data_IF_900507560383
#
_entry.id   IF_900507560383
#
_cell.length_a   1.000
_cell.length_b   1.000
_cell.length_c   1.000
_cell.angle_alpha   90.00
_cell.angle_beta   90.00
_cell.angle_gamma   90.00
#
_symmetry.space_group_name_H-M   'P 1'
#
loop_
_entity.id
_entity.type
_entity.pdbx_description
1 polymer ?
#
# COMPACT_ATOMS: atom_id res chain seq x y z
N UNK A 1 7.86 -8.76 19.97
CA UNK A 1 6.42 -8.26 20.41
C UNK A 1 5.86 -9.44 20.05
N UNK A 2 5.71 -10.09 18.88
CA UNK A 2 4.77 -11.23 18.48
C UNK A 2 4.42 -12.07 19.30
N UNK A 3 5.27 -12.70 19.95
CA UNK A 3 5.60 -14.02 20.75
C UNK A 3 4.68 -13.93 22.48
N UNK A 4 4.59 -12.24 22.73
CA UNK A 4 4.26 -12.26 23.89
C UNK A 4 2.63 -11.69 23.75
N UNK A 5 2.46 -11.12 22.05
CA UNK A 5 0.83 -11.20 21.85
C UNK A 5 0.44 -12.36 21.87
N UNK A 6 0.79 -13.76 21.35
CA UNK A 6 0.20 -14.94 21.02
C UNK A 6 0.13 -15.38 22.72
N UNK A 7 1.19 -15.23 23.77
CA UNK A 7 1.25 -15.35 25.12
C UNK A 7 0.24 -14.82 26.11
N UNK A 8 -0.09 -13.88 25.92
CA UNK A 8 -1.17 -13.22 26.10
C UNK A 8 -2.10 -13.21 25.88
N UNK A 9 -2.69 -13.68 24.46
CA UNK A 9 -3.94 -14.22 23.93
C UNK A 9 -4.03 -15.79 24.59
N UNK A 10 -3.31 -16.79 24.44
CA UNK A 10 -3.24 -18.02 24.82
C UNK A 10 -3.60 -17.87 26.45
N UNK A 11 -2.92 -17.20 27.17
CA UNK A 11 -3.40 -16.95 28.45
C UNK A 11 -4.97 -16.44 28.86
N UNK A 12 -5.45 -15.43 28.45
CA UNK A 12 -6.83 -15.23 28.36
C UNK A 12 -7.93 -16.42 28.41
N UNK A 13 -7.48 -17.51 27.22
CA UNK A 13 -8.38 -18.55 27.37
C UNK A 13 -8.10 -19.27 28.57
N UNK A 14 -6.37 -20.19 28.71
CA UNK A 14 -6.17 -21.17 29.87
C UNK A 14 -6.08 -20.41 31.00
N UNK A 15 -5.75 -19.22 31.66
CA UNK A 15 -5.47 -18.89 32.70
C UNK A 15 -6.70 -18.13 33.09
N UNK A 16 -7.29 -17.54 32.61
CA UNK A 16 -8.44 -16.52 32.85
C UNK A 16 -9.55 -16.65 32.29
N UNK A 17 -9.97 -17.92 31.66
CA UNK A 17 -11.07 -18.09 31.05
C UNK A 17 -12.06 -17.28 30.06
N UNK A 18 -11.84 -16.00 29.41
CA UNK A 18 -11.95 -15.27 29.13
C UNK A 18 -12.41 -16.21 27.32
N UNK A 19 -13.21 -15.93 26.69
CA UNK A 19 -13.67 -16.43 25.20
C UNK A 19 -12.79 -15.71 24.74
N UNK A 20 -12.03 -15.21 23.52
CA UNK A 20 -11.84 -13.97 22.69
C UNK A 20 -12.88 -13.68 21.59
N UNK A 21 -13.01 -12.35 21.19
CA UNK A 21 -13.84 -12.05 20.77
C UNK A 21 -13.13 -11.89 18.91
N UNK A 22 -13.82 -11.62 18.08
CA UNK A 22 -13.44 -11.28 17.24
C UNK A 22 -12.46 -10.75 16.63
N UNK A 23 -12.46 -9.13 17.18
CA UNK A 23 -11.08 -8.22 17.57
C UNK A 23 -9.93 -8.32 18.17
N UNK A 24 -10.12 -9.48 19.24
CA UNK A 24 -9.13 -10.32 19.59
C UNK A 24 -8.47 -10.92 18.87
N UNK A 25 -8.85 -11.38 17.94
CA UNK A 25 -8.39 -12.41 16.69
C UNK A 25 -8.18 -12.17 15.56
N UNK A 26 -8.54 -9.83 15.21
CA UNK A 26 -8.62 -9.69 14.40
C UNK A 26 -7.26 -8.95 14.74
N UNK A 27 -6.80 -8.61 15.92
CA UNK A 27 -5.44 -8.03 16.12
C UNK A 27 -4.79 -8.63 15.95
N UNK A 28 -4.30 -10.25 16.47
CA UNK A 28 -3.54 -11.57 16.59
C UNK A 28 -2.83 -11.75 14.59
N UNK A 29 -4.06 -11.76 13.88
CA UNK A 29 -4.03 -11.84 12.53
C UNK A 29 -3.26 -10.62 12.22
N UNK A 30 -3.67 -9.50 12.33
CA UNK A 30 -2.58 -8.13 11.49
C UNK A 30 -1.26 -8.56 12.54
N UNK A 31 -1.20 -8.73 14.20
CA UNK A 31 0.52 -8.58 14.31
C UNK A 31 1.04 -9.84 13.74
N UNK A 32 0.76 -11.15 13.18
CA UNK A 32 1.03 -12.02 12.91
C UNK A 32 1.53 -11.69 11.38
N UNK A 33 0.57 -11.10 10.53
CA UNK A 33 0.50 -11.02 9.34
C UNK A 33 2.05 -9.97 9.23
N UNK A 34 1.62 -9.00 10.21
CA UNK A 34 3.12 -8.01 9.93
C UNK A 34 4.39 -8.54 10.13
N UNK A 35 4.35 -9.69 10.98
CA UNK A 35 5.95 -10.29 11.17
C UNK A 35 6.19 -11.47 10.36
N UNK A 36 5.30 -11.30 9.56
CA UNK A 36 5.54 -12.39 7.86
C UNK A 36 5.03 -13.60 8.58
N UNK A 37 4.52 -13.88 9.54
CA UNK A 37 4.20 -15.12 10.10
C UNK A 37 2.42 -15.68 9.74
N UNK A 38 2.50 -15.41 8.18
CA UNK A 38 1.29 -15.51 7.33
C UNK A 38 0.43 -16.75 7.50
N UNK A 39 1.29 -17.93 7.02
CA UNK A 39 0.40 -18.94 7.15
C UNK A 39 -0.25 -19.79 8.78
N UNK A 40 0.52 -18.76 9.65
CA UNK A 40 0.00 -19.02 11.52
C UNK A 40 -1.73 -17.71 11.35
N UNK A 41 -1.30 -16.76 10.71
CA UNK A 41 -2.43 -15.48 10.66
C UNK A 41 -3.59 -16.10 9.05
N UNK A 42 -3.17 -16.67 8.52
CA UNK A 42 -4.47 -17.43 8.15
C UNK A 42 -5.27 -18.64 8.66
N UNK A 43 -4.67 -19.54 9.35
CA UNK A 43 -5.35 -20.61 10.05
C UNK A 43 -5.80 -19.66 11.16
N UNK A 44 -5.39 -18.64 11.63
CA UNK A 44 -6.65 -17.68 13.08
C UNK A 44 -7.26 -17.48 12.62
N UNK A 45 -7.16 -17.03 10.79
CA UNK A 45 -8.60 -16.58 9.96
C UNK A 45 -10.11 -17.30 10.13
N UNK A 46 -9.66 -18.71 10.07
CA UNK A 46 -10.63 -20.01 9.96
C UNK A 46 -11.63 -20.05 11.78
N UNK A 47 -10.44 -19.43 13.13
CA UNK A 47 -11.59 -19.59 14.22
C UNK A 47 -11.98 -18.55 14.60
N UNK A 48 -12.02 -17.32 13.48
CA UNK A 48 -12.76 -16.11 14.24
C UNK A 48 -14.25 -16.39 14.29
N UNK A 49 -14.72 -16.07 15.28
CA UNK A 49 -16.29 -16.45 15.70
C UNK A 49 -17.20 -15.53 14.39
N UNK A 50 -17.86 -15.50 13.46
CA UNK A 50 -18.67 -15.17 12.56
C UNK A 50 -17.79 -14.58 11.13
N UNK A 51 -16.75 -15.77 10.99
CA UNK A 51 -15.52 -15.30 9.98
C UNK A 51 -14.96 -13.62 10.26
N UNK A 52 -13.86 -14.31 9.49
CA UNK A 52 -12.57 -12.92 8.94
C UNK A 52 -13.83 -11.58 8.73
N UNK A 53 -13.62 -10.59 9.32
CA UNK A 53 -14.09 -9.32 8.89
C UNK A 53 -13.20 -8.67 8.04
N UNK A 54 -14.01 -7.67 7.28
CA UNK A 54 -13.26 -6.57 6.64
C UNK A 54 -11.94 -5.90 7.15
N UNK A 55 -11.71 -5.76 7.74
CA UNK A 55 -10.02 -5.13 8.50
C UNK A 55 -9.41 -6.63 8.51
N UNK A 56 -9.60 -7.59 8.77
CA UNK A 56 -8.53 -8.62 8.95
C UNK A 56 -8.22 -9.12 7.54
N UNK A 57 -9.15 -9.03 6.66
CA UNK A 57 -8.87 -9.61 5.21
C UNK A 57 -7.81 -8.70 4.58
N UNK A 58 -8.01 -7.21 5.01
CA UNK A 58 -7.51 -6.33 4.08
C UNK A 58 -5.89 -5.99 4.82
N UNK A 59 -5.66 -6.07 6.41
CA UNK A 59 -4.72 -6.57 6.90
C UNK A 59 -3.85 -7.56 6.73
N UNK A 60 -4.08 -8.60 6.26
CA UNK A 60 -3.67 -10.28 6.06
C UNK A 60 -3.02 -9.94 4.37
N UNK A 61 -4.00 -9.22 3.87
CA UNK A 61 -3.60 -8.71 2.13
C UNK A 61 -2.52 -8.00 2.30
N UNK A 62 -2.72 -6.51 2.94
CA UNK A 62 -1.21 -6.11 3.19
C UNK A 62 -0.24 -6.37 3.47
N UNK A 63 -0.40 -7.44 4.63
CA UNK A 63 0.72 -8.43 4.75
C UNK A 63 1.91 -9.18 4.13
N UNK A 64 0.44 -10.02 3.02
CA UNK A 64 0.70 -10.89 1.83
C UNK A 64 1.56 -9.93 0.76
N UNK A 65 1.03 -8.90 0.18
CA UNK A 65 2.24 -7.95 -0.56
C UNK A 65 3.43 -7.35 0.45
N UNK A 66 3.83 -7.24 1.19
CA UNK A 66 4.83 -6.91 2.04
C UNK A 66 6.17 -8.16 1.81
N UNK A 67 5.41 -9.38 2.58
CA UNK A 67 6.30 -10.51 2.65
C UNK A 67 5.89 -10.97 0.99
N UNK A 68 5.53 -10.49 -0.26
CA UNK A 68 5.73 -11.38 -1.62
C UNK A 68 5.01 -12.32 -1.30
N UNK A 69 3.81 -13.04 -0.66
CA UNK A 69 3.06 -14.18 -0.58
C UNK A 69 1.80 -14.21 -1.64
N UNK A 70 2.17 -13.75 -2.39
CA UNK A 70 0.93 -14.16 -3.73
C UNK A 70 -0.40 -14.89 -3.62
N UNK A 71 0.25 -16.33 -3.50
CA UNK A 71 -0.76 -17.27 -3.68
C UNK A 71 -1.93 -16.92 -2.42
N UNK A 72 -1.35 -16.86 -0.87
CA UNK A 72 -2.57 -15.78 -0.21
C UNK A 72 -2.83 -14.89 -0.15
N UNK A 73 -2.37 -13.79 -0.87
CA UNK A 73 -2.74 -12.42 -1.16
C UNK A 73 -3.76 -12.57 -2.55
N UNK A 74 -3.67 -13.56 -3.64
CA UNK A 74 -5.39 -13.78 -4.07
C UNK A 74 -6.52 -14.52 -3.55
N UNK A 75 -6.02 -15.53 -2.87
CA UNK A 75 -7.02 -16.12 -2.04
C UNK A 75 -7.61 -14.94 -1.14
N UNK A 76 -6.98 -14.46 -0.22
CA UNK A 76 -7.47 -13.01 0.71
C UNK A 76 -8.29 -11.86 -0.33
N UNK A 77 -7.77 -11.83 -1.26
CA UNK A 77 -8.38 -10.60 -2.16
C UNK A 77 -9.16 -11.24 -2.93
N UNK A 78 -9.84 -12.21 -3.11
CA UNK A 78 -11.08 -12.86 -3.83
C UNK A 78 -12.11 -12.70 -2.77
N UNK A 79 -11.85 -13.30 -1.34
CA UNK A 79 -12.60 -13.39 -0.42
C UNK A 79 -13.63 -11.51 0.05
N UNK A 80 -12.52 -10.51 -0.08
CA UNK A 80 -12.34 -9.57 0.32
C UNK A 80 -13.68 -8.71 -0.73
N UNK A 81 -13.25 -9.33 -2.30
CA UNK A 81 -14.35 -8.68 -3.04
C UNK A 81 -15.58 -9.48 -3.43
N UNK A 82 -15.35 -10.41 -2.73
CA UNK A 82 -16.87 -11.00 -2.46
C UNK A 82 -17.72 -10.36 -1.51
N UNK A 83 -17.00 -10.04 -0.13
CA UNK A 83 -17.73 -9.08 0.65
C UNK A 83 -17.84 -7.86 0.35
N UNK A 84 -17.04 -7.21 -0.39
CA UNK A 84 -17.02 -5.94 -0.53
C UNK A 84 -17.13 -5.47 -1.65
N UNK A 85 -18.13 -6.21 -3.28
CA UNK A 85 -18.34 -6.52 -4.61
C UNK A 85 -18.32 -4.89 -5.37
N UNK A 86 -19.18 -3.75 -4.52
CA UNK A 86 -19.36 -2.65 -5.07
C UNK A 86 -17.83 -1.11 -4.32
N UNK A 87 -17.09 -1.89 -3.75
CA UNK A 87 -16.02 -0.83 -2.97
C UNK A 87 -14.87 -0.92 -3.97
N UNK A 88 -14.00 0.28 -4.13
CA UNK A 88 -13.18 0.21 -5.25
C UNK A 88 -11.94 0.26 -4.58
N UNK A 89 -11.66 0.24 -3.03
CA UNK A 89 -10.25 -0.41 -2.24
C UNK A 89 -10.06 -1.60 -2.35
N UNK A 90 -10.46 -2.84 -2.37
CA UNK A 90 -10.23 -3.69 -2.99
C UNK A 90 -9.99 -4.20 -3.83
N UNK A 91 -10.36 -3.81 -5.11
CA UNK A 91 -9.81 -4.19 -6.43
C UNK A 91 -8.76 -3.40 -7.04
N UNK A 92 -7.90 -2.38 -6.76
CA UNK A 92 -7.03 -1.75 -6.46
C UNK A 92 -6.21 -2.19 -5.88
N UNK A 93 -6.03 -2.41 -4.63
CA UNK A 93 -5.38 -3.74 -3.66
C UNK A 93 -4.81 -4.69 -4.69
N UNK A 94 -6.06 -5.47 -4.91
CA UNK A 94 -6.08 -6.91 -6.05
C UNK A 94 -5.07 -6.83 -7.00
N UNK A 95 -5.48 -5.40 -7.86
CA UNK A 95 -4.97 -5.07 -9.44
C UNK A 95 -3.53 -4.31 -8.86
N UNK A 96 -3.01 -3.80 -8.21
CA UNK A 96 -1.27 -3.60 -7.72
C UNK A 96 -0.79 -4.40 -7.14
N UNK A 97 -0.67 -5.58 -6.65
CA UNK A 97 -0.80 -6.97 -6.64
C UNK A 97 -0.16 -7.65 -7.52
N UNK A 98 -1.09 -7.85 -8.24
CA UNK A 98 -1.02 -8.56 -10.08
C UNK A 98 -0.10 -7.41 -10.99
N UNK A 99 0.17 -6.43 -10.47
CA UNK A 99 0.98 -5.62 -11.42
C UNK A 99 2.32 -5.74 -10.74
N UNK A 100 2.29 -5.70 -9.68
CA UNK A 100 3.83 -5.87 -9.33
C UNK A 100 4.64 -6.90 -9.52
N UNK A 101 3.83 -8.46 -9.78
CA UNK A 101 4.42 -9.58 -10.09
C UNK A 101 4.44 -9.97 -11.41
N UNK A 102 4.40 -8.51 -12.32
CA UNK A 102 4.19 -8.58 -13.43
C UNK A 102 2.80 -9.48 -14.22
N UNK A 103 1.85 -9.58 -13.59
CA UNK A 103 0.32 -10.29 -14.08
C UNK A 103 -0.27 -9.61 -14.97
N UNK A 104 -0.43 -8.94 -15.93
CA UNK A 104 -1.09 -7.90 -16.33
C UNK A 104 -2.40 -8.48 -16.93
N UNK A 105 -2.19 -9.53 -17.41
CA UNK A 105 -4.19 -10.28 -17.69
C UNK A 105 -4.61 -10.53 -16.34
N UNK A 106 -4.24 -10.63 -15.16
CA UNK A 106 -4.87 -10.77 -13.66
C UNK A 106 -5.34 -9.34 -13.79
N UNK A 107 -4.29 -8.03 -13.74
CA UNK A 107 -4.59 -6.69 -13.78
C UNK A 107 -5.84 -6.75 -14.54
N UNK A 108 -5.90 -6.79 -15.97
CA UNK A 108 -7.10 -6.86 -16.87
C UNK A 108 -8.20 -6.92 -16.19
N UNK A 109 -8.39 -8.35 -15.52
CA UNK A 109 -9.47 -9.02 -15.22
C UNK A 109 -10.18 -8.43 -13.79
N UNK A 110 -9.33 -7.74 -12.97
CA UNK A 110 -9.75 -6.96 -11.76
C UNK A 110 -10.66 -5.76 -12.49
N UNK A 111 -9.84 -4.90 -13.47
CA UNK A 111 -10.04 -3.90 -14.22
C UNK A 111 -11.76 -4.55 -14.89
N UNK A 112 -11.64 -5.72 -15.46
CA UNK A 112 -13.22 -5.94 -15.85
C UNK A 112 -14.10 -6.31 -15.11
N UNK A 113 -13.97 -6.82 -14.08
CA UNK A 113 -14.42 -7.03 -12.94
C UNK A 113 -15.02 -5.65 -12.17
N UNK A 114 -14.02 -4.43 -11.57
CA UNK A 114 -14.85 -3.59 -11.44
C UNK A 114 -16.03 -2.73 -12.70
N UNK A 115 -15.30 -2.80 -13.83
CA UNK A 115 -16.46 -2.21 -14.56
C UNK A 115 -17.63 -2.97 -14.90
N UNK A 116 -18.13 -4.28 -14.71
CA UNK A 116 -19.19 -4.87 -14.80
C UNK A 116 -19.81 -4.73 -13.42
N UNK A 117 -18.97 -4.61 -12.61
CA UNK A 117 -19.76 -4.12 -10.65
C UNK A 117 -20.61 -2.71 -10.49
N UNK A 118 -19.99 -1.88 -11.87
CA UNK A 118 -20.17 0.01 -11.36
C UNK A 118 -18.98 0.16 -10.99
N UNK A 119 -18.15 -0.30 -10.38
CA UNK A 119 -17.16 0.21 -9.70
C UNK A 119 -16.27 1.32 -9.99
N UNK A 120 -16.37 2.42 -9.44
CA UNK A 120 -15.41 3.58 -10.97
C UNK A 120 -14.69 3.77 -9.24
N UNK A 121 -13.03 3.45 -9.32
CA UNK A 121 -12.07 4.10 -8.64
C UNK A 121 -12.39 5.52 -8.16
N UNK A 122 -12.05 5.34 -6.81
CA UNK A 122 -12.06 6.71 -6.45
C UNK A 122 -10.65 7.05 -6.21
N UNK A 123 -10.70 8.11 -7.34
CA UNK A 123 -9.41 9.17 -7.64
C UNK A 123 -8.75 10.30 -6.85
N UNK A 124 -7.66 10.09 -5.87
CA UNK A 124 -7.58 11.12 -5.10
C UNK A 124 -7.55 12.41 -6.15
N UNK A 125 -7.88 13.68 -5.38
CA UNK A 125 -7.78 14.75 -6.11
C UNK A 125 -6.70 15.53 -4.82
N UNK A 126 -6.32 16.60 -5.68
CA UNK A 126 -5.03 17.16 -4.61
C UNK A 126 -5.69 18.76 -5.28
N UNK A 127 -5.73 19.77 -4.22
CA UNK A 127 -5.72 21.24 -4.62
C UNK A 127 -4.95 21.72 -4.65
N UNK A 128 -5.06 23.16 -5.23
CA UNK A 128 -3.78 24.53 -4.96
C UNK A 128 -5.05 25.67 -5.11
N UNK A 129 -4.32 26.38 -4.19
CA UNK A 129 -5.02 27.75 -4.09
C UNK A 129 -3.81 28.85 -5.09
N UNK A 130 -3.88 29.49 -5.98
CA UNK A 130 -3.21 30.17 -6.74
C UNK A 130 -3.82 31.72 -6.60
N UNK A 131 -4.27 32.06 -5.42
CA UNK A 131 -4.38 33.03 -5.40
C UNK A 131 -3.80 34.63 -5.28
N UNK A 132 -4.39 35.95 -5.89
CA UNK A 132 -3.23 36.93 -6.03
C UNK A 132 -3.45 37.72 -4.85
N UNK A 133 -2.54 38.74 -5.03
CA UNK A 133 -2.74 39.85 -4.47
C UNK A 133 -3.97 40.39 -3.36
N UNK A 134 -5.35 40.23 -3.92
CA UNK A 134 -6.42 40.73 -3.25
C UNK A 134 -6.92 39.40 -2.29
N UNK A 135 -6.13 38.62 -1.74
CA UNK A 135 -6.88 37.32 -1.34
C UNK A 135 -8.34 36.59 -1.76
N UNK A 136 -8.41 37.08 -2.50
CA UNK A 136 -9.30 35.61 -3.33
C UNK A 136 -8.79 34.21 -3.85
N UNK A 137 -9.63 33.83 -3.07
CA UNK A 137 -9.37 32.31 -3.56
C UNK A 137 -9.49 31.64 -4.54
N UNK A 138 -8.43 30.88 -4.95
CA UNK A 138 -8.43 30.21 -6.55
C UNK A 138 -7.59 28.98 -6.62
N UNK A 139 -8.53 28.17 -6.61
CA UNK A 139 -8.73 26.73 -6.36
C UNK A 139 -8.76 25.64 -7.66
N UNK A 140 -7.63 25.01 -7.95
CA UNK A 140 -7.52 24.22 -8.67
C UNK A 140 -7.52 22.70 -8.37
N UNK A 141 -8.46 22.21 -8.87
CA UNK A 141 -8.10 20.89 -8.50
C UNK A 141 -7.68 19.56 -9.53
N UNK A 142 -6.94 18.77 -8.87
CA UNK A 142 -6.28 17.57 -10.11
C UNK A 142 -6.10 16.48 -9.63
N UNK A 143 -6.08 15.72 -10.62
CA UNK A 143 -6.36 14.30 -10.09
C UNK A 143 -5.23 13.28 -11.28
N UNK A 144 -5.37 11.91 -10.87
CA UNK A 144 -4.06 11.30 -11.62
C UNK A 144 -4.76 11.02 -13.06
N UNK A 145 -4.05 11.93 -14.26
CA UNK A 145 -4.40 12.03 -15.40
C UNK A 145 -5.37 12.81 -16.25
N UNK A 146 -6.14 13.81 -14.91
CA UNK A 146 -6.53 14.82 -15.66
C UNK A 146 -5.91 15.62 -16.51
N UNK A 147 -6.89 15.96 -17.28
CA UNK A 147 -6.50 16.99 -18.37
C UNK A 147 -7.36 18.49 -18.19
N UNK A 148 -8.61 18.27 -17.48
CA UNK A 148 -9.82 18.95 -17.66
C UNK A 148 -9.39 20.38 -16.90
N UNK A 149 -7.87 20.83 -16.94
CA UNK A 149 -7.54 22.36 -16.31
C UNK A 149 -7.07 22.97 -17.83
N UNK A 150 -7.33 24.40 -17.90
CA UNK A 150 -7.05 24.70 -19.31
C UNK A 150 -5.61 25.10 -19.77
N UNK A 151 -4.71 25.00 -18.41
CA UNK A 151 -3.17 24.90 -19.16
C UNK A 151 -2.74 23.70 -18.58
N UNK A 152 -3.67 22.51 -18.74
CA UNK A 152 -3.14 21.11 -18.13
C UNK A 152 -1.90 20.72 -18.75
N UNK A 153 -1.84 21.02 -20.58
CA UNK A 153 -0.19 20.71 -20.96
C UNK A 153 0.67 21.73 -20.85
N UNK A 154 0.60 22.71 -20.25
CA UNK A 154 2.00 23.31 -19.81
C UNK A 154 1.78 23.14 -18.39
N UNK A 155 0.99 22.62 -17.58
CA UNK A 155 1.70 21.97 -16.07
C UNK A 155 2.37 20.62 -16.20
N UNK A 156 1.89 19.83 -17.09
CA UNK A 156 2.59 18.72 -17.74
C UNK A 156 3.73 18.62 -17.92
N UNK A 157 3.96 19.79 -19.23
CA UNK A 157 5.21 20.22 -19.26
C UNK A 157 6.07 20.90 -18.26
N UNK A 158 6.03 21.72 -17.83
CA UNK A 158 6.79 22.09 -16.15
C UNK A 158 6.94 20.93 -15.37
N UNK A 159 6.04 19.96 -15.32
CA UNK A 159 6.33 18.74 -14.22
C UNK A 159 7.24 17.99 -14.78
N UNK A 160 7.10 17.86 -16.21
CA UNK A 160 8.07 16.80 -16.82
C UNK A 160 9.54 17.42 -16.47
N UNK A 161 9.82 18.98 -16.78
CA UNK A 161 11.08 19.95 -16.66
C UNK A 161 11.75 19.30 -15.78
N UNK A 162 10.59 19.35 -14.52
CA UNK A 162 10.80 19.19 -13.07
C UNK A 162 11.57 18.23 -13.12
N UNK A 163 11.26 17.48 -13.38
CA UNK A 163 11.92 15.43 -12.93
C UNK A 163 12.76 15.29 -13.44
N UNK A 164 13.10 16.17 -14.62
CA UNK A 164 14.65 16.29 -15.25
C UNK A 164 15.16 16.50 -14.44
N UNK A 165 15.21 17.59 -13.67
CA UNK A 165 16.15 18.54 -13.04
C UNK A 165 16.52 17.82 -11.58
N UNK A 166 15.56 17.47 -11.11
CA UNK A 166 15.67 16.59 -9.79
C UNK A 166 16.53 15.45 -10.05
N UNK A 167 16.33 14.64 -11.37
CA UNK A 167 16.89 13.74 -11.34
C UNK A 167 18.58 14.10 -11.98
N UNK A 168 18.57 14.96 -12.54
CA UNK A 168 20.38 15.56 -13.06
C UNK A 168 20.79 16.21 -11.48
N UNK A 169 19.78 16.62 -10.38
CA UNK A 169 20.84 16.89 -9.25
C UNK A 169 21.24 16.04 -8.38
N UNK A 170 20.29 14.64 -8.12
CA UNK A 170 20.26 13.46 -7.36
C UNK A 170 21.81 12.69 -8.32
N UNK A 171 21.97 12.93 -8.98
CA UNK A 171 23.19 12.24 -10.19
C UNK A 171 24.07 12.78 -9.89
N UNK A 172 24.50 14.14 -9.73
CA UNK A 172 25.50 15.32 -9.10
C UNK A 172 25.78 15.17 -7.90
N UNK A 173 25.05 15.03 -7.41
CA UNK A 173 24.71 14.60 -5.78
C UNK A 173 25.60 13.33 -5.26
N UNK A 174 25.45 11.97 -6.26
CA UNK A 174 25.63 10.72 -5.77
C UNK A 174 27.13 11.04 -6.39
N UNK A 175 27.70 11.16 -7.61
CA UNK A 175 28.98 11.41 -8.02
C UNK A 175 29.55 12.28 -6.92
N UNK A 176 29.36 13.29 -6.67
CA UNK A 176 30.21 13.88 -5.53
C UNK A 176 30.41 13.83 -4.69
N UNK A 177 29.79 12.94 -4.02
CA UNK A 177 29.16 11.77 -2.61
C UNK A 177 30.53 10.37 -3.01
N UNK A 178 30.61 9.92 -4.04
CA UNK A 178 31.64 8.85 -4.80
C UNK A 178 32.78 9.45 -4.99
N UNK A 179 33.12 10.98 -5.30
CA UNK A 179 34.41 11.27 -5.10
C UNK A 179 35.15 11.76 -4.07
N UNK A 180 34.22 12.53 -2.84
CA UNK A 180 34.52 12.29 -1.64
C UNK A 180 34.96 11.17 -0.77
N UNK A 181 34.20 10.30 -1.16
CA UNK A 181 34.68 8.53 -0.70
C UNK A 181 36.09 8.18 -1.02
N UNK A 182 36.05 8.34 -2.22
CA UNK A 182 37.52 8.18 -3.00
C UNK A 182 38.70 9.03 -2.36
N UNK A 183 38.57 10.08 -2.43
CA UNK A 183 39.81 11.82 -2.02
C UNK A 183 39.87 11.41 -0.36
N UNK A 184 38.88 10.31 0.50
CA UNK A 184 38.71 10.14 1.82
C UNK A 184 39.98 8.80 1.99
N UNK A 185 40.25 8.15 0.63
CA UNK A 185 40.98 6.45 0.50
C UNK A 185 42.17 6.91 0.63
N UNK A 186 42.82 7.54 0.35
CA UNK A 186 44.31 7.76 0.02
C UNK A 186 45.39 8.20 1.10
N UNK A 187 44.62 8.67 2.10
CA UNK A 187 45.16 8.87 3.44
C UNK A 187 46.19 7.65 4.58
N UNK A 188 45.98 6.75 3.99
CA UNK A 188 46.76 5.78 4.96
C UNK A 188 47.40 4.27 3.44
N UNK A 189 48.98 5.30 3.38
CA UNK A 189 50.04 4.25 2.65
C UNK A 189 51.36 4.26 4.16
N UNK A 190 51.26 3.11 4.59
CA UNK A 190 52.04 2.62 5.60
C UNK A 190 53.91 2.49 4.82
N UNK A 191 54.50 3.06 4.97
CA UNK A 191 55.83 3.05 5.36
C UNK A 191 56.76 3.92 5.99
#
# INVERSE_FOLDING_TARGET
MVDMGCHLFGSMVKDYQIEPSAEHYSCLVDMLGRAGRLEEAERLMSHIPGGPGLSVLQSLLGACRVHGNVDMGERVADALMEMEPTESGSYVLMSNLYAEIGKWEMVAKVRKRMRVNGVKKEVGFSWVDVGGIDSSLSLHGFSSGDKSHPQSEAICRMAECLGFETKFLREEERECQKHSLMCDGDLVTPQ
#
